data_IF_270462878472
#
_entry.id   IF_270462878472
#
_cell.length_a   1.000
_cell.length_b   1.000
_cell.length_c   1.000
_cell.angle_alpha   90.00
_cell.angle_beta   90.00
_cell.angle_gamma   90.00
#
_symmetry.space_group_name_H-M   'P 1'
#
loop_
_entity.id
_entity.type
_entity.pdbx_description
1 polymer ?
#
# COMPACT_ATOMS: atom_id res chain seq x y z
N UNK A 1 2.44 2.54 10.00
CA UNK A 1 1.95 2.36 8.47
C UNK A 1 1.49 4.21 8.01
N UNK A 2 0.40 4.93 8.34
CA UNK A 2 0.00 6.14 8.11
C UNK A 2 1.40 6.77 7.54
N UNK A 3 2.55 6.92 8.37
CA UNK A 3 3.05 8.07 8.00
C UNK A 3 4.24 7.24 6.29
N UNK A 4 4.37 5.91 6.70
CA UNK A 4 5.25 5.12 5.32
C UNK A 4 4.28 5.40 4.14
N UNK A 5 2.45 5.32 4.54
CA UNK A 5 1.87 5.50 3.59
C UNK A 5 1.80 6.54 2.59
N UNK A 6 1.61 7.81 3.62
CA UNK A 6 1.59 9.22 2.74
C UNK A 6 3.00 9.69 1.98
N UNK A 7 4.48 8.87 2.56
CA UNK A 7 5.21 8.95 1.99
C UNK A 7 5.49 8.72 0.10
N UNK A 8 5.07 7.08 0.38
CA UNK A 8 4.95 6.28 -0.58
C UNK A 8 3.82 6.45 -1.99
N UNK A 9 2.71 6.54 -1.10
CA UNK A 9 1.49 6.79 -2.36
C UNK A 9 1.29 7.99 -2.99
N UNK A 10 0.46 8.32 -4.21
CA UNK A 10 -0.24 9.11 -4.52
C UNK A 10 -1.21 9.23 -3.64
N UNK A 11 -1.43 10.50 -3.83
CA UNK A 11 -2.53 11.23 -2.95
C UNK A 11 -3.80 10.71 -2.62
N UNK A 12 -4.66 10.62 -3.92
CA UNK A 12 -5.45 9.72 -3.89
C UNK A 12 -5.51 8.51 -3.25
N UNK A 13 -4.42 7.23 -3.86
CA UNK A 13 -4.61 6.03 -2.84
C UNK A 13 -4.00 6.11 -1.46
N UNK A 14 -3.35 7.34 -0.93
CA UNK A 14 -3.07 7.51 0.30
C UNK A 14 -4.75 7.70 1.00
N UNK A 15 -5.68 8.55 0.23
CA UNK A 15 -6.60 8.84 1.18
C UNK A 15 -7.42 7.09 1.12
N UNK A 16 -7.68 6.36 -0.07
CA UNK A 16 -8.26 5.09 0.23
C UNK A 16 -7.38 4.34 1.35
N UNK A 17 -6.28 4.07 1.26
CA UNK A 17 -5.16 3.55 2.21
C UNK A 17 -5.87 4.04 3.20
N UNK A 18 -5.54 5.02 3.77
CA UNK A 18 -6.18 5.70 5.07
C UNK A 18 -7.33 5.52 5.86
N UNK A 19 -8.75 5.43 4.70
CA UNK A 19 -10.06 4.80 5.10
C UNK A 19 -10.43 3.62 5.35
N UNK A 20 -9.34 2.70 4.74
CA UNK A 20 -9.31 0.96 5.15
C UNK A 20 -8.31 1.18 6.53
N UNK A 21 -7.39 1.84 7.03
CA UNK A 21 -6.58 1.46 8.11
C UNK A 21 -7.83 2.13 8.96
N UNK A 22 -8.39 3.39 8.88
CA UNK A 22 -9.33 3.61 9.95
C UNK A 22 -10.57 2.39 10.40
N UNK A 23 -11.17 2.00 9.00
CA UNK A 23 -11.90 1.03 9.25
C UNK A 23 -11.42 -0.37 10.06
N UNK A 24 -10.01 0.02 9.39
CA UNK A 24 -9.54 -1.47 10.46
C UNK A 24 -9.56 -1.31 12.09
N UNK A 25 -9.66 -0.41 12.78
CA UNK A 25 -9.23 0.23 14.27
C UNK A 25 -10.93 -0.33 15.29
N UNK A 26 -12.08 -0.51 14.56
CA UNK A 26 -13.34 -0.84 14.65
C UNK A 26 -13.45 -2.42 14.78
N UNK A 27 -12.74 -3.20 13.81
CA UNK A 27 -12.54 -4.81 14.09
C UNK A 27 -12.46 -5.56 14.64
N UNK A 28 -12.63 -6.76 15.05
CA UNK A 28 -12.51 -7.47 15.92
C UNK A 28 -11.45 -8.64 15.52
N UNK A 29 -10.47 -9.23 15.81
CA UNK A 29 -9.90 -10.67 15.59
C UNK A 29 -10.38 -11.43 16.29
N UNK A 30 -10.80 -12.84 15.52
CA UNK A 30 -10.87 -13.97 16.14
C UNK A 30 -9.72 -14.68 15.77
N UNK A 31 -8.80 -15.42 16.65
CA UNK A 31 -7.99 -16.23 15.86
C UNK A 31 -8.43 -18.09 15.70
N UNK A 32 -8.25 -18.83 14.35
CA UNK A 32 -8.90 -20.03 14.28
C UNK A 32 -7.98 -20.53 13.46
N UNK A 33 -7.40 -21.82 14.31
CA UNK A 33 -6.37 -22.39 13.62
C UNK A 33 -6.45 -23.39 13.08
N UNK A 34 -7.13 -23.70 12.12
CA UNK A 34 -7.81 -25.00 11.57
C UNK A 34 -6.63 -25.77 10.73
N UNK A 35 -6.41 -26.74 10.72
CA UNK A 35 -6.03 -28.06 9.94
C UNK A 35 -4.02 -26.93 9.02
N UNK A 36 -3.57 -26.89 9.85
CA UNK A 36 -2.01 -26.02 9.16
C UNK A 36 -2.23 -24.81 8.74
N UNK A 37 -3.20 -24.16 8.69
CA UNK A 37 -3.58 -22.90 7.58
C UNK A 37 -4.16 -22.25 8.69
N UNK A 38 -3.04 -20.79 8.65
CA UNK A 38 -3.74 -19.76 9.80
C UNK A 38 -4.70 -19.03 9.37
N UNK A 39 -5.70 -18.91 9.67
CA UNK A 39 -6.99 -17.77 9.62
C UNK A 39 -7.49 -17.11 10.87
N UNK A 40 -7.45 -15.52 10.07
CA UNK A 40 -8.01 -14.50 10.92
C UNK A 40 -9.29 -14.69 10.24
N UNK A 41 -10.57 -15.00 11.50
CA UNK A 41 -11.75 -14.38 11.35
C UNK A 41 -11.86 -12.91 11.58
N UNK A 42 -12.37 -11.61 11.00
CA UNK A 42 -12.53 -10.49 11.39
C UNK A 42 -13.59 -9.65 10.86
N UNK A 43 -14.70 -8.94 11.67
CA UNK A 43 -15.74 -8.83 12.11
C UNK A 43 -16.21 -7.17 12.47
N UNK A 44 -16.58 -6.44 12.54
CA UNK A 44 -17.03 -5.20 13.29
C UNK A 44 -17.72 -5.41 14.22
N UNK A 45 -18.83 -6.39 14.12
CA UNK A 45 -19.62 -6.83 15.12
C UNK A 45 -20.17 -8.34 15.50
N UNK A 46 -21.03 -9.06 15.90
CA UNK A 46 -21.55 -10.60 15.66
C UNK A 46 -22.58 -10.49 14.64
N UNK A 47 -22.92 -9.39 14.28
CA UNK A 47 -24.16 -9.21 13.28
C UNK A 47 -23.39 -9.02 11.33
N UNK A 48 -22.04 -8.34 11.66
CA UNK A 48 -21.66 -8.49 10.94
C UNK A 48 -20.93 -9.45 9.98
N UNK A 49 -21.34 -9.22 8.02
CA UNK A 49 -20.47 -10.24 7.45
C UNK A 49 -18.84 -10.68 7.84
N UNK A 50 -18.69 -11.88 8.51
CA UNK A 50 -17.16 -12.38 8.70
C UNK A 50 -16.62 -11.90 7.56
N UNK A 51 -15.10 -11.73 7.53
CA UNK A 51 -14.11 -11.76 6.09
C UNK A 51 -12.89 -12.68 6.82
N UNK A 52 -12.31 -13.47 6.34
CA UNK A 52 -11.00 -14.27 6.49
C UNK A 52 -9.85 -13.92 5.67
N UNK A 53 -8.54 -13.68 6.73
CA UNK A 53 -7.69 -13.13 6.26
C UNK A 53 -7.08 -14.70 6.30
N UNK A 54 -6.45 -15.17 5.33
CA UNK A 54 -5.36 -16.48 5.18
C UNK A 54 -3.71 -16.23 4.75
N UNK A 55 -3.04 -16.76 5.64
CA UNK A 55 -1.50 -16.75 5.45
C UNK A 55 -1.14 -17.76 3.84
N UNK A 56 -0.44 -17.14 3.00
CA UNK A 56 -0.22 -18.39 1.90
C UNK A 56 0.87 -18.65 2.25
N UNK A 57 1.69 -19.81 1.11
CA UNK A 57 2.58 -20.18 1.42
C UNK A 57 3.91 -19.48 1.27
N UNK A 58 3.43 -18.08 0.66
CA UNK A 58 5.14 -17.27 0.08
C UNK A 58 4.63 -16.05 1.89
N UNK A 59 3.68 -16.71 2.34
CA UNK A 59 4.13 -15.34 3.83
C UNK A 59 3.20 -14.30 3.89
N UNK A 60 2.67 -14.15 2.97
CA UNK A 60 1.31 -13.08 1.90
C UNK A 60 0.04 -13.56 2.46
N UNK A 61 -0.31 -12.54 2.89
CA UNK A 61 -1.62 -12.46 3.40
C UNK A 61 -2.75 -12.45 2.31
N UNK A 62 -3.52 -13.35 1.84
CA UNK A 62 -5.21 -12.88 1.36
C UNK A 62 -6.14 -12.92 1.73
N UNK A 63 -7.30 -12.33 1.40
CA UNK A 63 -8.24 -11.81 2.32
C UNK A 63 -9.58 -12.05 1.08
N UNK A 64 -10.87 -12.82 1.94
CA UNK A 64 -11.59 -12.95 0.74
C UNK A 64 -12.87 -11.75 0.42
N UNK A 65 -12.06 -10.48 0.48
CA UNK A 65 -12.75 -9.41 0.03
C UNK A 65 -11.96 -9.13 -0.93
N UNK A 66 -10.96 -9.33 -1.18
CA UNK A 66 -10.12 -9.62 -2.87
C UNK A 66 -10.02 -8.04 -2.45
N UNK A 67 -10.03 -7.31 -2.06
CA UNK A 67 -9.59 -5.86 -1.93
C UNK A 67 -8.08 -5.50 -2.73
N UNK A 68 -7.36 -6.25 -2.16
CA UNK A 68 -5.66 -5.99 -3.12
C UNK A 68 -5.98 -6.67 -4.38
N UNK A 69 -6.39 -7.74 -4.91
CA UNK A 69 -6.63 -8.45 -6.03
C UNK A 69 -6.92 -6.94 -7.02
N UNK A 70 -8.34 -6.58 -6.73
CA UNK A 70 -9.33 -5.71 -7.29
C UNK A 70 -8.61 -4.29 -7.62
N UNK A 71 -8.13 -3.92 -6.34
CA UNK A 71 -7.91 -2.04 -6.27
C UNK A 71 -6.53 -2.08 -6.24
N UNK A 72 -5.72 -3.23 -5.76
CA UNK A 72 -4.06 -3.13 -5.25
C UNK A 72 -3.80 -2.42 -3.69
N UNK A 73 -4.47 -2.21 -2.86
CA UNK A 73 -4.77 -1.20 -1.95
C UNK A 73 -5.15 -2.15 -0.44
N UNK A 74 -4.14 -2.46 0.01
CA UNK A 74 -4.38 -3.50 1.35
C UNK A 74 -5.71 -3.29 2.29
N UNK A 75 -7.05 -3.88 2.19
CA UNK A 75 -8.25 -3.53 3.24
C UNK A 75 -7.76 -3.80 4.28
N UNK A 76 -9.15 -3.46 5.21
CA UNK A 76 -9.31 -3.22 6.70
C UNK A 76 -8.78 -4.52 7.38
N UNK A 77 -9.29 -5.57 6.87
CA UNK A 77 -9.07 -7.12 7.35
C UNK A 77 -7.55 -7.21 7.48
N UNK A 78 -6.87 -6.73 5.98
CA UNK A 78 -5.46 -7.43 6.24
C UNK A 78 -4.32 -6.26 6.93
N UNK A 79 -5.29 -5.27 7.15
CA UNK A 79 -4.38 -3.70 7.93
C UNK A 79 -4.78 -4.29 9.50
N UNK A 80 -5.75 -4.58 9.53
CA UNK A 80 -6.31 -5.67 11.25
C UNK A 80 -4.77 -6.55 11.94
N UNK A 81 -4.85 -7.20 11.03
CA UNK A 81 -3.81 -9.02 11.00
C UNK A 81 -2.31 -7.77 11.05
N UNK A 82 -2.15 -7.50 9.86
CA UNK A 82 -0.49 -7.22 10.34
C UNK A 82 0.13 -6.32 11.32
N UNK A 83 -1.25 -5.29 11.75
CA UNK A 83 -0.81 -4.61 13.28
C UNK A 83 -0.88 -5.60 14.68
N UNK A 84 -1.94 -6.24 14.38
CA UNK A 84 -2.63 -6.38 15.45
C UNK A 84 -2.14 -8.20 16.00
N UNK A 85 -2.37 -9.12 15.08
CA UNK A 85 -1.84 -10.39 15.04
C UNK A 85 -0.39 -10.13 15.08
N UNK A 86 0.39 -9.72 13.76
CA UNK A 86 1.30 -9.84 13.59
C UNK A 86 2.54 -8.69 14.16
N UNK A 87 1.94 -7.53 14.72
CA UNK A 87 2.52 -6.63 15.11
C UNK A 87 3.74 -5.58 14.40
N UNK A 88 3.23 -5.88 12.82
CA UNK A 88 4.46 -4.66 11.71
C UNK A 88 3.59 -3.73 11.94
N UNK A 89 4.56 -2.68 12.09
CA UNK A 89 4.31 -1.02 11.85
C UNK A 89 4.20 -0.75 10.61
N UNK A 90 4.53 -1.16 9.70
CA UNK A 90 5.14 -0.75 8.02
C UNK A 90 4.27 -1.96 7.62
N UNK A 91 3.89 -1.21 5.84
CA UNK A 91 3.35 -1.71 5.11
C UNK A 91 4.60 -2.63 4.41
N UNK A 92 4.11 -4.09 4.39
CA UNK A 92 5.44 -4.54 3.62
C UNK A 92 5.39 -4.57 2.46
N UNK A 93 6.84 -4.75 1.59
CA UNK A 93 7.16 -3.78 0.40
C UNK A 93 6.36 -4.81 -1.00
N UNK A 94 5.82 -6.19 -0.39
CA UNK A 94 5.09 -6.90 -1.67
C UNK A 94 3.74 -6.23 -2.61
N UNK A 95 2.97 -5.31 -0.45
CA UNK A 95 1.72 -4.85 -1.55
C UNK A 95 1.79 -3.30 -1.41
N UNK A 96 3.14 -2.81 -1.55
CA UNK A 96 3.24 -1.55 -2.18
C UNK A 96 3.40 -1.73 -3.62
N UNK A 97 2.42 -1.63 -4.68
CA UNK A 97 2.81 -1.62 -6.01
C UNK A 97 2.95 -0.19 -7.22
N UNK A 98 3.95 -0.76 -7.52
CA UNK A 98 4.66 0.58 -8.39
C UNK A 98 3.39 1.39 -9.05
N UNK A 99 2.79 1.03 -9.65
CA UNK A 99 1.27 1.94 -10.37
C UNK A 99 0.33 3.06 -9.15
N UNK A 100 0.84 2.76 -7.82
CA UNK A 100 0.39 3.28 -6.81
C UNK A 100 1.19 4.62 -6.14
N UNK A 101 2.30 4.67 -6.22
CA UNK A 101 3.69 5.04 -5.51
C UNK A 101 3.50 6.61 -6.66
N UNK A 102 4.05 7.52 -5.45
CA UNK A 102 5.00 8.63 -6.37
C UNK A 102 5.50 8.50 -7.79
N UNK A 103 6.14 7.88 -7.38
CA UNK A 103 7.20 7.15 -8.54
C UNK A 103 6.89 6.69 -9.60
N UNK A 104 5.43 6.62 -9.40
CA UNK A 104 5.00 5.54 -11.22
C UNK A 104 5.43 6.38 -12.06
N UNK A 105 5.27 7.55 -11.92
CA UNK A 105 6.10 8.60 -13.81
C UNK A 105 7.49 8.88 -13.48
N UNK A 106 8.52 7.91 -12.70
CA UNK A 106 9.80 8.53 -12.50
C UNK A 106 10.78 7.89 -13.21
N UNK A 107 10.06 6.61 -14.29
CA UNK A 107 10.89 5.43 -14.77
C UNK A 107 10.61 5.10 -16.11
N UNK A 108 11.39 5.02 -17.11
CA UNK A 108 10.19 4.80 -18.18
C UNK A 108 9.73 3.73 -18.74
N UNK A 109 8.80 3.89 -19.32
CA UNK A 109 7.84 2.53 -19.92
C UNK A 109 8.88 1.84 -20.41
N UNK A 110 8.99 0.64 -20.28
CA UNK A 110 9.31 -0.63 -21.62
C UNK A 110 8.45 -1.57 -21.90
N UNK A 111 8.85 -2.16 -23.39
CA UNK A 111 7.30 -2.46 -23.58
C UNK A 111 7.69 -3.84 -23.21
N UNK A 112 6.95 -5.21 -24.42
CA UNK A 112 7.17 -6.25 -23.57
C UNK A 112 8.43 -6.73 -24.16
N UNK A 113 9.67 -6.30 -24.85
CA UNK A 113 10.77 -6.66 -26.08
C UNK A 113 11.89 -5.53 -24.92
N UNK A 114 11.82 -5.24 -23.66
CA UNK A 114 12.75 -4.29 -22.64
C UNK A 114 13.20 -3.00 -23.76
N UNK A 115 12.44 -2.41 -25.08
CA UNK A 115 12.77 -1.22 -25.52
C UNK A 115 11.98 -0.01 -25.14
N UNK A 116 12.31 1.05 -24.80
CA UNK A 116 12.01 2.05 -24.13
C UNK A 116 11.02 2.48 -24.86
N UNK A 117 9.89 2.69 -24.74
CA UNK A 117 8.69 3.19 -25.70
C UNK A 117 8.81 4.91 -25.13
N UNK A 118 9.09 5.50 -26.33
CA UNK A 118 9.51 6.64 -26.86
C UNK A 118 8.38 7.45 -26.21
N UNK A 119 8.59 8.19 -25.30
CA UNK A 119 7.52 8.86 -24.30
C UNK A 119 6.40 10.24 -25.10
N UNK A 120 5.71 10.12 -26.03
CA UNK A 120 4.94 11.46 -26.27
C UNK A 120 5.72 12.52 -25.33
N UNK A 121 5.94 13.64 -26.58
CA UNK A 121 6.44 14.88 -26.06
C UNK A 121 6.20 15.46 -25.06
N UNK A 122 4.24 15.29 -24.34
CA UNK A 122 4.18 16.19 -23.59
C UNK A 122 3.91 15.20 -22.35
N UNK A 123 4.30 13.92 -22.71
CA UNK A 123 5.25 13.04 -21.40
C UNK A 123 6.25 13.42 -21.02
N UNK A 124 7.06 13.57 -21.68
CA UNK A 124 8.87 14.09 -21.30
C UNK A 124 8.60 15.47 -20.96
N UNK A 125 8.01 16.30 -21.12
CA UNK A 125 7.66 17.85 -20.77
C UNK A 125 7.21 18.05 -19.29
N UNK A 126 6.40 17.09 -18.85
CA UNK A 126 5.65 16.58 -17.67
C UNK A 126 6.88 16.11 -16.93
N UNK A 127 7.21 15.31 -16.91
CA UNK A 127 8.30 14.59 -16.31
C UNK A 127 9.94 15.23 -16.35
N UNK A 128 9.84 15.93 -16.81
CA UNK A 128 10.96 17.13 -16.90
C UNK A 128 10.45 18.04 -15.33
N UNK A 129 9.52 18.33 -15.83
CA UNK A 129 9.03 19.59 -14.93
C UNK A 129 8.73 18.93 -13.53
N UNK A 130 8.47 17.70 -13.19
CA UNK A 130 7.87 16.98 -12.05
C UNK A 130 9.46 16.40 -11.47
N UNK A 131 10.23 15.97 -12.07
CA UNK A 131 11.32 15.77 -11.65
C UNK A 131 12.29 17.13 -11.20
N UNK A 132 12.38 18.16 -11.54
CA UNK A 132 13.06 19.37 -10.79
C UNK A 132 11.91 20.30 -9.76
N UNK A 133 10.71 19.55 -9.66
CA UNK A 133 9.93 20.28 -8.68
C UNK A 133 10.74 19.05 -7.53
N UNK A 134 10.69 17.80 -7.67
CA UNK A 134 11.35 16.61 -6.64
C UNK A 134 12.48 17.16 -6.39
N UNK A 135 13.40 17.21 -7.26
CA UNK A 135 14.57 18.03 -6.60
C UNK A 135 14.90 19.19 -5.98
N UNK A 136 13.74 20.09 -5.90
CA UNK A 136 13.75 21.25 -5.30
C UNK A 136 12.73 20.98 -3.82
N UNK A 137 11.97 20.40 -3.52
CA UNK A 137 11.23 19.55 -2.79
C UNK A 137 12.53 18.98 -1.69
N UNK A 138 12.97 17.58 -2.36
CA UNK A 138 14.53 17.22 -1.98
C UNK A 138 15.61 18.30 -1.18
N UNK A 139 15.98 19.62 -2.11
CA UNK A 139 16.77 20.69 -1.70
C UNK A 139 15.76 21.44 -0.28
N UNK A 140 14.71 22.00 -0.48
CA UNK A 140 13.68 22.00 1.10
C UNK A 140 13.95 21.34 1.98
N UNK A 141 14.15 19.54 1.68
CA UNK A 141 14.15 19.14 2.95
C UNK A 141 15.14 18.82 3.39
N UNK A 142 16.34 19.20 2.81
CA UNK A 142 17.65 19.05 3.47
C UNK A 142 17.86 20.03 4.05
N UNK A 143 17.12 21.05 3.55
CA UNK A 143 17.72 22.98 4.67
C UNK A 143 16.77 22.34 5.70
N UNK A 144 15.81 21.69 5.93
CA UNK A 144 14.75 21.81 6.74
C UNK A 144 15.42 20.74 8.10
N UNK A 145 16.59 20.24 8.07
CA UNK A 145 17.21 19.33 9.23
C UNK A 145 17.71 20.26 10.30
N UNK A 146 17.05 20.51 11.25
CA UNK A 146 17.67 20.83 12.27
C UNK A 146 18.95 20.60 12.86
N UNK A 147 20.28 21.48 12.91
CA UNK A 147 21.65 21.44 13.64
C UNK A 147 20.87 21.48 15.21
N UNK A 148 20.78 19.92 15.83
CA UNK A 148 20.97 19.85 17.51
C UNK A 148 21.89 18.53 17.37
#
# INVERSE_FOLDING_TARGET
>A
MLIQAREVYTKAIFLEFQHQFEQAVELNIKCVTNDGNIFYPVNLDCASKERHVKVQSDNTLSCSCRMFEMKGVLCSHIIKILRDALNIKEIPTQYILKRWTKQARVECVQDMYGSEIQELQQTCRYRSLFLSSLEYQVKLRRVKKPIF
#
